data_IF_279569040159
#
_entry.id   IF_279569040159
#
_cell.length_a   1.000
_cell.length_b   1.000
_cell.length_c   1.000
_cell.angle_alpha   90.00
_cell.angle_beta   90.00
_cell.angle_gamma   90.00
#
_symmetry.space_group_name_H-M   'P 1'
#
loop_
_entity.id
_entity.type
_entity.pdbx_description
1 polymer ?
#
# COMPACT_ATOMS: atom_id res chain seq x y z
N UNK A 1 -8.41 14.50 -0.43
CA UNK A 1 -9.41 13.73 -0.04
C UNK A 1 -9.14 13.73 1.29
N UNK A 2 -10.57 13.21 2.33
CA UNK A 2 -10.40 12.29 3.76
C UNK A 2 -9.86 10.99 3.29
N UNK A 3 -8.91 10.66 4.50
CA UNK A 3 -8.62 9.50 4.13
C UNK A 3 -9.45 8.43 4.85
N UNK A 4 -9.89 7.01 4.13
CA UNK A 4 -10.78 5.84 4.31
C UNK A 4 -10.41 5.48 5.69
N UNK A 5 -9.22 5.42 5.89
CA UNK A 5 -8.42 4.69 6.78
C UNK A 5 -7.67 5.28 8.14
N UNK A 6 -6.69 4.68 8.59
CA UNK A 6 -5.75 4.89 9.90
C UNK A 6 -4.87 5.83 9.07
N UNK A 7 -4.60 6.83 9.51
CA UNK A 7 -3.87 8.00 9.13
C UNK A 7 -2.80 8.24 10.82
N UNK A 8 -1.76 8.27 10.33
CA UNK A 8 -0.85 8.84 11.62
C UNK A 8 0.64 9.21 10.74
N UNK A 9 0.64 10.41 11.21
CA UNK A 9 1.63 11.65 10.26
C UNK A 9 2.67 12.08 11.83
N UNK A 10 3.93 12.19 11.60
CA UNK A 10 4.67 12.42 13.39
C UNK A 10 4.17 12.06 14.73
N UNK A 11 3.84 10.62 14.32
CA UNK A 11 3.55 9.84 15.77
C UNK A 11 2.06 10.57 16.18
N UNK A 12 1.48 11.59 15.43
CA UNK A 12 0.08 12.05 16.08
C UNK A 12 -0.34 10.78 14.96
N UNK A 13 -1.54 10.14 15.80
CA UNK A 13 -2.98 9.55 15.31
C UNK A 13 -3.92 10.41 14.48
N UNK A 14 -4.15 10.62 13.49
CA UNK A 14 -5.04 11.44 12.93
C UNK A 14 -6.48 11.08 12.12
N UNK A 15 -6.40 9.92 11.96
CA UNK A 15 -7.54 9.06 11.80
C UNK A 15 -7.66 7.68 12.31
N UNK A 16 -8.28 7.03 12.84
CA UNK A 16 -8.56 6.17 13.02
C UNK A 16 -8.44 4.55 12.47
N UNK A 17 -8.08 3.17 12.51
CA UNK A 17 -8.35 2.74 11.63
C UNK A 17 -9.63 1.75 10.93
N UNK A 18 -9.99 1.75 10.00
CA UNK A 18 -11.27 1.61 9.78
C UNK A 18 -11.10 0.10 8.71
N UNK A 19 -12.15 -0.75 9.97
CA UNK A 19 -12.73 -2.16 9.49
C UNK A 19 -13.86 -2.61 9.42
N UNK A 20 -14.45 -0.94 8.71
CA UNK A 20 -16.26 -1.81 7.92
C UNK A 20 -15.78 -2.74 6.96
N UNK A 21 -16.90 -2.92 6.02
CA UNK A 21 -17.52 -3.88 5.22
C UNK A 21 -18.07 -3.08 4.09
N UNK A 22 -17.43 -2.61 3.31
CA UNK A 22 -18.27 -1.53 2.48
C UNK A 22 -17.38 -2.03 0.58
N UNK A 23 -18.17 -1.32 -0.40
CA UNK A 23 -17.25 -1.45 -1.52
C UNK A 23 -16.23 -1.19 -1.79
N UNK A 24 -15.50 -1.54 -2.80
CA UNK A 24 -14.28 -1.01 -3.73
C UNK A 24 -12.78 -1.74 -2.60
N UNK A 25 -11.64 -1.04 -3.38
CA UNK A 25 -10.39 -1.98 -2.98
C UNK A 25 -9.99 -2.11 -1.65
N UNK A 26 -10.07 -0.75 -0.91
CA UNK A 26 -9.85 -0.07 0.36
C UNK A 26 -10.23 -0.86 1.19
N UNK A 27 -11.60 -1.60 0.78
CA UNK A 27 -12.50 -2.91 1.24
C UNK A 27 -12.44 -4.02 1.31
N UNK A 28 -11.49 -4.44 0.21
CA UNK A 28 -11.53 -5.88 0.04
C UNK A 28 -10.29 -6.31 0.56
N UNK A 29 -11.05 -7.69 1.69
CA UNK A 29 -10.07 -7.85 3.06
C UNK A 29 -9.55 -9.26 2.61
N UNK A 30 -8.25 -9.64 3.17
CA UNK A 30 -7.65 -8.60 3.80
C UNK A 30 -7.14 -7.23 3.22
N UNK A 31 -7.57 -5.97 4.06
CA UNK A 31 -6.57 -4.75 3.44
C UNK A 31 -5.62 -5.09 4.42
N UNK A 32 -4.96 -3.87 4.29
CA UNK A 32 -3.51 -3.58 5.27
C UNK A 32 -3.41 -2.10 6.04
N UNK A 33 -1.92 -2.12 6.89
CA UNK A 33 -1.63 -1.25 7.02
C UNK A 33 -0.10 -1.15 6.53
N UNK A 34 0.16 -0.15 5.91
CA UNK A 34 1.88 0.35 5.73
C UNK A 34 2.47 1.50 7.08
N UNK A 35 3.50 0.93 7.68
CA UNK A 35 3.71 1.60 8.89
C UNK A 35 5.27 1.73 9.48
N UNK A 36 6.01 3.01 9.49
CA UNK A 36 7.21 3.30 9.78
C UNK A 36 7.28 3.79 11.18
N UNK A 37 8.07 2.74 12.02
CA UNK A 37 8.35 3.30 13.19
C UNK A 37 10.23 3.70 12.96
N UNK A 38 10.76 2.83 14.00
CA UNK A 38 12.08 2.57 13.83
C UNK A 38 13.12 1.67 12.46
N UNK A 39 11.75 0.63 12.32
CA UNK A 39 11.43 -0.40 10.88
C UNK A 39 10.13 -0.12 10.36
N UNK A 40 10.43 -0.61 9.03
CA UNK A 40 9.15 -0.25 8.14
C UNK A 40 8.37 -1.81 9.12
N UNK A 41 6.64 -1.87 8.56
CA UNK A 41 6.16 -2.76 8.63
C UNK A 41 4.83 -2.68 7.74
N UNK A 42 4.33 -3.94 7.18
CA UNK A 42 3.34 -4.26 6.36
C UNK A 42 2.30 -5.62 7.02
N UNK A 43 1.19 -5.36 7.25
CA UNK A 43 0.45 -5.94 8.00
C UNK A 43 -0.92 -5.77 7.54
N UNK A 44 -1.88 -6.67 7.95
CA UNK A 44 -3.59 -6.91 7.78
C UNK A 44 -4.37 -5.36 9.05
N UNK A 45 -5.06 -5.35 8.44
CA UNK A 45 -5.61 -4.35 9.55
C UNK A 45 -6.36 -5.12 10.77
N UNK A 46 -6.69 -6.27 10.28
CA UNK A 46 -6.82 -7.19 11.78
C UNK A 46 -5.79 -7.31 12.95
N UNK A 47 -5.04 -7.68 12.28
CA UNK A 47 -3.79 -7.95 13.18
C UNK A 47 -3.29 -6.39 13.18
N UNK A 48 -3.29 -5.51 12.81
CA UNK A 48 -2.98 -3.92 13.49
C UNK A 48 -3.87 -3.91 14.57
N UNK A 49 -4.93 -4.40 14.29
CA UNK A 49 -6.11 -3.84 15.39
C UNK A 49 -5.18 -4.16 16.86
N UNK A 50 -4.72 -5.50 16.87
CA UNK A 50 -4.41 -6.49 18.10
C UNK A 50 -3.00 -5.59 18.48
N UNK A 51 -1.96 -5.04 17.90
CA UNK A 51 -0.81 -5.38 17.58
C UNK A 51 -0.25 -4.68 18.11
N UNK A 52 -1.01 -3.04 17.08
CA UNK A 52 -0.65 -1.80 16.98
C UNK A 52 -0.37 -0.88 18.42
N UNK A 53 1.02 -0.35 19.15
CA UNK A 53 1.35 -0.18 20.18
C UNK A 53 1.01 1.74 20.18
N UNK A 54 0.64 2.19 18.73
CA UNK A 54 0.18 3.41 18.82
C UNK A 54 1.63 4.48 18.74
N UNK A 55 2.88 3.71 18.90
CA UNK A 55 4.24 4.26 18.72
C UNK A 55 4.78 4.65 17.06
N UNK A 56 4.24 4.41 16.16
CA UNK A 56 4.44 4.50 14.89
C UNK A 56 4.46 6.03 14.14
N UNK A 57 5.98 6.22 13.61
CA UNK A 57 5.91 7.74 13.26
C UNK A 57 4.77 8.25 11.99
N UNK A 58 4.73 7.22 11.59
CA UNK A 58 3.92 7.38 9.92
C UNK A 58 3.17 6.07 9.93
N UNK A 59 1.12 6.12 9.24
CA UNK A 59 1.34 5.21 9.47
C UNK A 59 -0.20 4.86 8.48
N UNK A 60 -0.40 4.40 7.35
CA UNK A 60 -1.73 4.52 6.45
C UNK A 60 -2.44 3.72 6.30
N UNK A 61 -3.44 3.46 6.59
CA UNK A 61 -4.28 2.13 5.87
C UNK A 61 -4.90 1.89 4.36
N UNK A 62 -4.00 0.96 3.66
CA UNK A 62 -5.00 0.77 2.15
C UNK A 62 -5.41 -0.63 1.77
N UNK A 63 -5.76 -0.68 0.53
CA UNK A 63 -6.26 -2.10 0.37
C UNK A 63 -6.40 -2.41 -0.86
N UNK A 64 -6.25 -3.81 -1.53
CA UNK A 64 -6.28 -4.80 -0.57
C UNK A 64 -4.94 -5.03 0.06
N UNK A 65 -4.47 -6.24 1.00
CA UNK A 65 -2.86 -6.60 0.94
C UNK A 65 -2.73 -7.23 -0.57
N UNK A 66 -1.33 -6.94 -1.18
CA UNK A 66 -1.12 -7.80 -2.23
C UNK A 66 -0.49 -9.22 -1.75
N UNK A 67 0.29 -8.86 -0.86
CA UNK A 67 1.04 -10.18 -0.45
C UNK A 67 1.00 -10.29 1.47
N UNK A 68 0.65 -11.49 1.57
CA UNK A 68 0.41 -11.70 3.23
C UNK A 68 1.41 -13.02 2.87
N UNK A 69 2.41 -13.20 4.08
CA UNK A 69 3.14 -13.95 4.69
C UNK A 69 3.93 -14.79 3.13
N UNK A 70 4.57 -13.91 1.91
CA UNK A 70 4.43 -14.76 0.75
C UNK A 70 3.75 -15.67 -0.13
N UNK A 71 2.45 -15.06 0.25
CA UNK A 71 0.81 -15.46 -0.32
C UNK A 71 0.57 -14.10 -1.16
N UNK A 72 -0.05 -14.32 -2.23
CA UNK A 72 -1.13 -13.67 -2.88
C UNK A 72 -2.21 -14.19 -2.47
N UNK A 73 -3.00 -12.57 -2.00
CA UNK A 73 -4.01 -12.11 -1.71
C UNK A 73 -5.28 -13.27 -2.34
N UNK A 74 -6.55 -14.12 -1.05
CA UNK A 74 -7.14 -14.90 -2.02
C UNK A 74 -8.12 -14.55 -3.14
N UNK A 75 -8.26 -13.69 -2.91
CA UNK A 75 -9.72 -13.11 -3.41
C UNK A 75 -8.59 -12.95 -5.35
N UNK A 76 -7.54 -12.98 -5.30
CA UNK A 76 -6.82 -12.38 -6.69
C UNK A 76 -7.20 -13.71 -8.02
N UNK A 77 -7.31 -13.91 -8.71
CA UNK A 77 -7.40 -14.29 -9.72
C UNK A 77 -6.40 -14.32 -10.78
N UNK A 78 -5.75 -15.35 -11.27
CA UNK A 78 -4.74 -15.50 -12.51
C UNK A 78 -6.07 -14.96 -13.67
N UNK A 79 -5.06 -13.83 -14.36
CA UNK A 79 -6.22 -13.83 -15.80
C UNK A 79 -7.16 -13.33 -15.65
N UNK A 80 -7.23 -12.29 -14.69
CA UNK A 80 -8.27 -11.62 -13.86
C UNK A 80 -8.62 -10.31 -15.29
N UNK A 81 -10.02 -10.07 -15.98
CA UNK A 81 -9.77 -8.75 -16.95
C UNK A 81 -9.78 -7.84 -16.34
N UNK A 82 -10.13 -7.22 -14.73
CA UNK A 82 -9.52 -5.91 -14.16
C UNK A 82 -7.95 -5.37 -14.46
N UNK A 83 -7.90 -5.17 -15.35
CA UNK A 83 -6.80 -4.60 -15.69
C UNK A 83 -6.65 -3.01 -15.97
N UNK A 84 -5.77 -2.15 -15.11
CA UNK A 84 -5.72 -1.06 -14.17
C UNK A 84 -4.55 -1.21 -14.08
N UNK A 85 -4.08 0.72 -14.16
CA UNK A 85 -3.15 0.99 -13.46
C UNK A 85 -2.98 0.37 -12.18
N UNK A 86 -1.84 0.22 -11.38
CA UNK A 86 -1.47 -0.39 -10.27
C UNK A 86 -0.38 0.30 -9.27
N UNK A 87 -0.60 0.85 -7.64
CA UNK A 87 0.64 0.96 -7.37
C UNK A 87 0.45 0.12 -5.60
N UNK A 88 1.82 -0.10 -5.22
CA UNK A 88 1.96 -0.85 -4.18
C UNK A 88 3.26 -0.67 -3.37
N UNK A 89 3.26 -1.09 -1.87
CA UNK A 89 4.38 -0.95 -1.28
C UNK A 89 4.64 -2.05 -0.76
N UNK A 90 5.85 -2.90 -0.60
CA UNK A 90 6.39 -3.79 0.08
C UNK A 90 7.95 -3.70 0.92
N UNK A 91 7.71 -4.75 1.53
CA UNK A 91 8.74 -5.26 2.21
C UNK A 91 9.80 -5.69 1.65
N UNK A 92 10.92 -5.76 1.39
CA UNK A 92 11.88 -7.12 0.67
C UNK A 92 12.59 -7.63 1.58
N UNK A 93 13.55 -8.50 1.05
CA UNK A 93 14.34 -9.54 2.16
C UNK A 93 15.05 -8.87 2.50
N UNK A 94 15.57 -7.26 2.38
CA UNK A 94 16.89 -6.46 3.26
C UNK A 94 16.14 -5.34 4.37
N UNK A 95 14.42 -5.61 4.82
CA UNK A 95 13.44 -5.19 4.87
C UNK A 95 13.52 -3.91 4.52
N UNK A 96 13.52 -3.15 3.55
CA UNK A 96 13.36 -2.03 2.82
C UNK A 96 12.52 -1.85 2.23
N UNK A 97 12.14 -1.00 2.33
CA UNK A 97 10.50 -0.13 1.44
C UNK A 97 10.58 -0.25 -0.02
N UNK A 98 10.20 -0.84 -0.68
CA UNK A 98 9.98 -1.31 -2.23
C UNK A 98 8.54 -0.94 -2.38
N UNK A 99 8.63 0.53 -3.58
CA UNK A 99 7.36 1.05 -3.76
C UNK A 99 7.35 0.56 -5.43
N UNK A 100 6.65 0.09 -6.04
CA UNK A 100 6.12 0.13 -7.01
C UNK A 100 5.01 0.38 -7.97
N UNK A 101 4.90 1.23 -9.29
CA UNK A 101 3.70 1.51 -10.30
C UNK A 101 4.18 1.53 -12.00
N UNK A 102 2.54 1.15 -12.48
CA UNK A 102 2.96 0.45 -13.81
C UNK A 102 3.25 1.92 -14.03
N UNK A 103 3.50 1.89 -15.41
CA UNK A 103 4.08 2.84 -16.46
C UNK A 103 2.22 3.19 -17.43
N UNK A 104 2.03 4.37 -17.45
CA UNK A 104 0.67 4.46 -18.45
C UNK A 104 0.70 3.70 -19.93
N UNK A 105 -0.38 3.07 -19.83
CA UNK A 105 -0.54 1.95 -20.98
C UNK A 105 -0.20 0.57 -20.58
N UNK A 106 0.11 0.36 -19.24
CA UNK A 106 0.85 -0.96 -18.59
C UNK A 106 -0.03 -1.61 -17.74
N UNK A 107 -1.06 -1.72 -18.03
CA UNK A 107 -2.10 -1.87 -17.03
C UNK A 107 -2.36 -3.52 -16.94
N UNK A 108 -1.92 -3.73 -15.79
CA UNK A 108 -2.31 -5.17 -14.88
C UNK A 108 -3.35 -5.31 -14.46
N UNK A 109 -3.53 -6.72 -13.65
CA UNK A 109 -4.53 -7.08 -12.86
C UNK A 109 -3.55 -7.51 -11.57
N UNK A 110 -4.24 -7.85 -10.60
CA UNK A 110 -3.94 -7.67 -8.76
C UNK A 110 -3.08 -8.82 -8.84
N UNK A 111 -3.42 -9.72 -9.51
CA UNK A 111 -2.68 -11.20 -9.56
C UNK A 111 -0.96 -11.04 -10.05
N UNK A 112 -1.00 -10.59 -11.78
CA UNK A 112 -0.35 -10.02 -11.51
C UNK A 112 0.88 -9.41 -11.01
N UNK A 113 0.07 -8.06 -10.56
CA UNK A 113 0.88 -7.16 -9.48
C UNK A 113 1.96 -7.44 -8.62
N UNK A 114 0.70 -8.51 -7.51
CA UNK A 114 1.22 -8.90 -6.64
C UNK A 114 2.60 -10.26 -7.08
N UNK A 115 2.28 -10.71 -8.15
CA UNK A 115 3.55 -11.45 -8.83
C UNK A 115 5.00 -11.10 -8.76
N UNK A 116 4.78 -9.50 -8.99
CA UNK A 116 6.63 -8.39 -9.16
C UNK A 116 6.52 -8.33 -7.75
N UNK A 117 5.96 -7.83 -6.70
CA UNK A 117 6.31 -8.17 -5.07
C UNK A 117 6.96 -9.31 -4.64
N UNK A 118 6.36 -11.13 -4.93
CA UNK A 118 7.14 -12.20 -5.38
C UNK A 118 8.69 -11.90 -5.73
N UNK A 119 8.80 -11.73 -6.90
CA UNK A 119 9.74 -11.76 -7.40
C UNK A 119 11.33 -10.89 -6.77
N UNK A 120 10.55 -9.39 -6.01
CA UNK A 120 11.26 -8.69 -5.71
C UNK A 120 11.69 -9.11 -4.19
N UNK A 121 10.85 -10.55 -3.96
CA UNK A 121 11.40 -10.85 -2.18
C UNK A 121 11.02 -10.49 -1.35
N UNK A 122 9.82 -9.94 -1.47
CA UNK A 122 8.72 -9.43 -0.49
C UNK A 122 7.50 -10.53 -0.18
N UNK A 123 7.84 -10.35 1.46
CA UNK A 123 6.52 -11.68 2.27
C UNK A 123 5.20 -10.64 2.68
N UNK A 124 6.06 -8.93 2.59
CA UNK A 124 4.38 -8.35 2.77
C UNK A 124 4.12 -7.12 2.05
N UNK A 125 3.29 -7.39 1.24
CA UNK A 125 2.86 -6.04 0.45
C UNK A 125 1.69 -5.85 0.52
N UNK A 126 0.98 -4.39 0.36
CA UNK A 126 -0.09 -3.18 0.04
C UNK A 126 -0.23 -2.64 -1.11
N UNK A 127 -1.18 -2.91 -1.75
CA UNK A 127 -1.98 -2.44 -2.68
C UNK A 127 -2.17 -0.32 -2.19
N UNK A 128 -1.78 0.39 -2.79
CA UNK A 128 -2.24 1.72 -2.50
C UNK A 128 -3.23 2.55 -2.79
N UNK A 129 -3.27 3.72 -3.90
CA UNK A 129 -4.22 3.98 -4.42
C UNK A 129 -4.35 3.97 -6.13
N UNK A 130 -5.45 3.56 -6.64
CA UNK A 130 -5.94 3.23 -8.18
C UNK A 130 -5.11 4.19 -8.99
N UNK A 131 -6.00 4.23 -10.03
CA UNK A 131 -6.12 4.90 -11.36
C UNK A 131 -5.70 6.30 -11.67
N UNK A 132 -5.54 6.79 -10.26
CA UNK A 132 -5.08 8.71 -10.11
C UNK A 132 -4.47 8.98 -9.25
N UNK A 133 -3.26 7.65 -8.93
CA UNK A 133 -1.91 8.42 -8.55
C UNK A 133 -0.74 8.92 -9.27
N UNK A 134 0.09 9.72 -8.70
CA UNK A 134 1.20 10.39 -9.17
C UNK A 134 2.23 10.26 -8.16
N UNK A 135 3.40 9.33 -9.25
CA UNK A 135 4.40 8.76 -8.18
C UNK A 135 6.19 9.93 -8.84
N UNK A 136 6.43 10.55 -7.79
CA UNK A 136 7.49 11.31 -8.14
C UNK A 136 8.83 10.92 -7.19
N UNK A 137 9.62 10.74 -8.37
CA UNK A 137 11.73 10.26 -7.33
C UNK A 137 12.10 11.51 -7.15
N UNK A 138 12.94 11.82 -5.97
CA UNK A 138 14.02 12.81 -6.17
C UNK A 138 13.38 14.34 -6.21
N UNK A 139 12.09 14.65 -6.06
CA UNK A 139 11.60 16.06 -6.54
C UNK A 139 12.65 17.40 -6.51
N UNK A 140 13.50 18.06 -7.15
CA UNK A 140 13.71 19.20 -6.57
C UNK A 140 13.11 20.61 -6.35
N UNK A 141 11.97 20.07 -6.92
CA UNK A 141 10.77 21.45 -6.69
C UNK A 141 9.63 20.83 -5.96
N UNK A 142 8.16 21.19 -5.47
CA UNK A 142 7.56 21.10 -5.24
C UNK A 142 6.59 20.49 -6.19
N UNK A 143 6.23 19.30 -6.00
CA UNK A 143 4.90 18.65 -6.95
C UNK A 143 3.74 18.89 -6.95
N UNK A 144 3.01 19.32 -8.24
CA UNK A 144 1.49 19.32 -7.76
C UNK A 144 1.01 18.28 -8.14
N UNK A 145 0.62 17.85 -6.71
CA UNK A 145 -0.11 16.75 -6.54
C UNK A 145 -1.85 16.83 -7.27
N UNK A 146 -2.68 15.96 -7.38
CA UNK A 146 -3.77 16.15 -7.88
C UNK A 146 -4.45 15.83 -6.58
N UNK A 147 -5.92 15.88 -6.74
CA UNK A 147 -6.76 15.15 -5.42
C UNK A 147 -6.59 14.40 -4.73
N UNK A 148 -5.56 13.35 -5.70
CA UNK A 148 -5.05 12.09 -4.74
C UNK A 148 -3.83 11.69 -4.59
N UNK A 149 -3.68 10.73 -3.59
CA UNK A 149 -2.22 10.34 -3.20
C UNK A 149 -0.97 10.64 -3.58
N UNK A 150 0.26 11.38 -3.48
CA UNK A 150 1.07 11.35 -4.18
C UNK A 150 2.19 10.07 -3.26
N UNK A 151 2.88 9.18 -3.74
CA UNK A 151 4.22 8.36 -3.70
C UNK A 151 5.22 9.39 -3.82
N UNK A 152 6.08 9.33 -2.60
CA UNK A 152 6.88 10.47 -2.79
C UNK A 152 7.90 9.63 -2.08
N UNK A 153 9.21 9.24 -3.48
CA UNK A 153 10.17 8.49 -2.77
C UNK A 153 11.82 9.31 -2.60
N UNK A 154 11.77 9.56 -1.60
CA UNK A 154 13.60 9.99 -1.01
C UNK A 154 14.74 8.84 -1.14
N UNK A 155 15.51 8.63 -1.95
CA UNK A 155 16.62 7.72 -2.02
C UNK A 155 17.81 8.45 -1.55
N UNK A 156 18.95 8.29 -1.10
CA UNK A 156 20.64 8.64 -0.97
C UNK A 156 20.94 8.56 -1.93
#
# INVERSE_FOLDING_TARGET
GIPSGLHTEGGKQLRPINLADAPGNFFLKPNGVCAVSDKPHIGTSEAWKSQSDGKERWAIQSGPMLLINGKRHPAFREGSDSKLLRNGVGIDNKGQLVFAITDKGEMVNLWDFAGLFLQLGCKNALFLDGDISKMVTNPDKPVETNLFGAMFVVTD
#
